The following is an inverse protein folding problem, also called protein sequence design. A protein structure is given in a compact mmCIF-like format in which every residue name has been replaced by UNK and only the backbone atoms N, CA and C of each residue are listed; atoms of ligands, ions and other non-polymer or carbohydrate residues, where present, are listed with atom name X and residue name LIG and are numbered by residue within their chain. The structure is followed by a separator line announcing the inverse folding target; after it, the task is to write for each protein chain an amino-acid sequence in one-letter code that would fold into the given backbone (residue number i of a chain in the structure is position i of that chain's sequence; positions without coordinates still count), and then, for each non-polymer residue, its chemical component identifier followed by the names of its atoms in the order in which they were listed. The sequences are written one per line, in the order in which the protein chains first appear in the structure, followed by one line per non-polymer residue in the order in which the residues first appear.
data_IF_719401027689
#
_entry.id   IF_719401027689
#
_cell.length_a   1.000
_cell.length_b   1.000
_cell.length_c   1.000
_cell.angle_alpha   90.00
_cell.angle_beta   90.00
_cell.angle_gamma   90.00
#
_symmetry.space_group_name_H-M   'P 1'
#
loop_
_entity.id
_entity.type
_entity.pdbx_description
1 polymer ?
#
# COMPACT_ATOMS: atom_id res chain seq x y z
N UNK A 1 -17.66 -6.03 16.19
CA UNK A 1 -16.91 -6.04 15.83
C UNK A 1 -16.13 -4.94 15.09
N UNK A 2 -15.83 -4.47 15.47
CA UNK A 2 -15.05 -3.81 14.31
C UNK A 2 -13.58 -4.87 14.45
N UNK A 3 -13.78 -5.15 12.83
CA UNK A 3 -12.50 -5.31 12.90
C UNK A 3 -11.95 -4.44 12.33
N UNK A 4 -10.45 -4.33 12.75
CA UNK A 4 -9.10 -3.41 12.30
C UNK A 4 -9.30 -3.83 10.92
N UNK A 5 -8.77 -2.86 10.07
CA UNK A 5 -8.50 -3.45 8.72
C UNK A 5 -6.91 -2.97 8.62
N UNK A 6 -6.37 -4.13 8.43
CA UNK A 6 -4.93 -3.60 8.30
C UNK A 6 -4.31 -3.39 7.02
N UNK A 7 -3.16 -2.61 6.65
CA UNK A 7 -3.10 -2.04 5.94
C UNK A 7 -3.00 -0.53 6.22
N UNK A 8 -2.66 0.61 5.10
CA UNK A 8 -2.32 1.87 5.22
C UNK A 8 -3.21 2.49 4.20
N UNK A 9 -3.60 3.65 4.55
CA UNK A 9 -4.77 4.37 3.55
C UNK A 9 -3.86 5.21 2.69
N UNK A 10 -3.92 4.96 1.66
CA UNK A 10 -3.33 6.36 0.90
C UNK A 10 -3.84 7.23 0.56
N UNK A 11 -2.62 8.35 0.69
CA UNK A 11 -3.46 9.73 0.79
C UNK A 11 -3.21 10.33 -0.73
N UNK A 12 -2.19 9.90 -1.15
CA UNK A 12 -2.14 10.17 -2.95
C UNK A 12 -0.89 9.22 -3.45
N UNK A 13 -1.12 9.43 -4.08
CA UNK A 13 0.21 8.70 -5.71
C UNK A 13 0.57 9.70 -6.66
N UNK A 14 1.56 9.45 -6.64
CA UNK A 14 2.48 10.63 -7.46
C UNK A 14 2.76 10.15 -8.95
N UNK A 15 2.43 11.68 -9.45
CA UNK A 15 2.54 10.92 -11.25
C UNK A 15 3.42 10.24 -11.51
N UNK A 16 3.53 9.55 -12.74
CA UNK A 16 4.63 8.92 -13.37
C UNK A 16 5.32 7.57 -12.35
N UNK A 17 4.96 7.89 -11.01
CA UNK A 17 5.32 6.74 -10.02
C UNK A 17 4.91 4.75 -10.76
N UNK A 18 5.88 4.18 -9.72
CA UNK A 18 5.23 2.57 -9.82
C UNK A 18 3.61 2.57 -9.66
N UNK A 19 3.26 2.95 -8.53
CA UNK A 19 1.85 3.38 -7.90
C UNK A 19 0.82 3.50 -8.68
N UNK A 20 1.26 4.51 -9.66
CA UNK A 20 0.40 4.72 -10.42
C UNK A 20 -0.19 4.33 -11.33
N UNK A 21 1.18 3.68 -12.10
CA UNK A 21 1.28 2.80 -13.39
C UNK A 21 0.43 1.52 -13.23
N UNK A 22 0.27 1.00 -11.99
CA UNK A 22 -0.50 -0.39 -11.50
C UNK A 22 -1.80 0.09 -11.29
N UNK A 23 -1.85 1.28 -11.24
CA UNK A 23 -3.62 1.90 -11.01
C UNK A 23 -3.98 1.97 -9.66
N UNK A 24 -2.76 2.47 -8.81
CA UNK A 24 -3.22 2.57 -7.42
C UNK A 24 -3.64 4.52 -7.20
N UNK A 25 -4.47 4.52 -6.33
CA UNK A 25 -5.35 6.09 -5.96
C UNK A 25 -5.43 5.89 -4.31
N UNK A 26 -5.51 7.32 -4.51
CA UNK A 26 -5.97 7.89 -3.29
C UNK A 26 -7.32 7.67 -2.75
N UNK A 27 -6.84 7.00 -1.51
CA UNK A 27 -8.16 6.55 -0.93
C UNK A 27 -8.26 5.01 -0.69
N UNK A 28 -7.09 4.37 -1.48
CA UNK A 28 -7.04 2.97 -1.34
C UNK A 28 -6.23 2.49 -0.17
N UNK A 29 -6.24 1.20 0.70
CA UNK A 29 -5.84 0.80 1.19
C UNK A 29 -5.07 -0.15 0.86
N UNK A 30 -3.71 -0.57 1.36
CA UNK A 30 -2.83 -1.02 0.61
C UNK A 30 -2.99 -1.90 2.08
N UNK A 31 -2.76 -3.43 1.78
CA UNK A 31 -2.42 -4.40 2.70
C UNK A 31 -1.82 -5.23 3.10
N UNK A 32 -1.21 -5.32 2.17
CA UNK A 32 0.13 -6.33 1.81
C UNK A 32 1.00 -5.90 0.88
N UNK A 33 2.27 -6.60 0.87
CA UNK A 33 2.72 -6.30 -0.11
C UNK A 33 3.69 -7.92 -0.29
N UNK A 34 3.76 -8.22 -1.24
CA UNK A 34 4.59 -9.86 -1.57
C UNK A 34 3.73 -10.93 -0.41
N UNK A 35 2.54 -10.82 -0.16
CA UNK A 35 2.27 -11.58 1.13
C UNK A 35 2.73 -11.24 2.48
N UNK A 36 2.94 -10.14 2.55
CA UNK A 36 4.04 -9.37 4.04
C UNK A 36 2.72 -8.33 4.33
N UNK A 37 1.77 -8.33 5.67
CA UNK A 37 1.33 -7.88 6.13
C UNK A 37 1.86 -6.42 6.37
N UNK A 38 1.34 -5.22 6.51
CA UNK A 38 1.66 -3.92 6.86
C UNK A 38 1.59 -3.32 7.86
N UNK A 39 2.21 -2.92 8.39
CA UNK A 39 2.16 -2.53 9.94
C UNK A 39 2.25 -0.47 10.06
N UNK A 40 3.27 -0.62 9.17
CA UNK A 40 3.57 0.74 9.01
C UNK A 40 4.11 1.30 7.60
N UNK A 41 5.10 2.59 7.53
CA UNK A 41 5.20 3.15 6.40
C UNK A 41 6.66 2.17 6.44
N UNK A 42 7.39 1.75 7.37
CA UNK A 42 8.91 1.47 7.04
C UNK A 42 9.13 -0.09 6.52
N UNK A 43 6.94 -1.04 6.68
CA UNK A 43 7.10 -1.74 6.42
C UNK A 43 7.11 -1.96 4.68
N UNK A 44 6.56 -0.54 4.30
CA UNK A 44 6.06 -0.08 3.06
C UNK A 44 7.68 -0.50 2.23
N UNK A 45 8.28 0.59 2.66
CA UNK A 45 9.41 0.80 2.19
C UNK A 45 10.73 -0.48 1.89
N UNK A 46 10.08 -1.25 3.13
CA UNK A 46 11.24 -2.71 3.37
C UNK A 46 10.82 -3.54 2.34
N UNK A 47 9.33 -3.93 2.52
CA UNK A 47 8.95 -4.87 1.31
C UNK A 47 9.13 -4.36 0.34
N UNK A 48 8.23 -3.09 0.00
CA UNK A 48 8.78 -2.56 -1.64
C UNK A 48 9.74 -2.22 -2.13
N UNK A 49 10.99 -2.93 -1.85
CA UNK A 49 11.96 -2.31 -2.46
C UNK A 49 12.27 -3.53 -3.50
N UNK A 50 11.57 -4.52 -3.47
CA UNK A 50 11.42 -5.28 -4.60
C UNK A 50 11.43 -5.20 -6.06
N UNK A 51 11.91 -6.04 -6.58
CA UNK A 51 11.26 -5.41 -8.17
C UNK A 51 10.20 -5.56 -8.92
N UNK A 52 9.83 -7.21 -8.27
CA UNK A 52 8.54 -7.72 -8.79
C UNK A 52 7.20 -7.54 -7.38
N UNK A 53 6.49 -6.87 -7.05
CA UNK A 53 5.63 -6.20 -6.80
C UNK A 53 4.20 -7.18 -6.73
N UNK A 54 3.90 -8.02 -5.57
CA UNK A 54 2.26 -8.08 -5.89
C UNK A 54 1.25 -7.54 -4.62
N UNK A 55 0.57 -6.41 -4.80
CA UNK A 55 -0.38 -6.08 -3.74
C UNK A 55 -1.61 -6.16 -3.53
N UNK A 56 -2.23 -6.51 -2.24
CA UNK A 56 -3.66 -6.22 -2.34
C UNK A 56 -3.59 -4.89 -1.73
N UNK A 57 -4.74 -5.07 -1.87
CA UNK A 57 -5.79 -3.55 -2.02
C UNK A 57 -6.91 -3.54 -1.70
N UNK A 58 -7.66 -2.63 -0.66
CA UNK A 58 -8.91 -2.52 -0.60
C UNK A 58 -9.50 -1.12 -1.47
N UNK A 59 -10.33 -1.15 -2.45
CA UNK A 59 -11.07 -0.04 -2.91
C UNK A 59 -12.79 -0.01 -2.44
N UNK A 60 -13.59 0.91 -1.96
CA UNK A 60 -14.72 0.72 -1.88
C UNK A 60 -15.11 -0.55 -1.20
N UNK A 61 -14.22 -1.02 0.14
CA UNK A 61 -14.82 -2.07 0.30
C UNK A 61 -14.53 -3.05 -0.30
N UNK A 62 -14.16 -3.45 -1.39
CA UNK A 62 -13.68 -4.54 -2.22
C UNK A 62 -12.42 -4.48 -2.65
N UNK A 63 -11.71 -5.76 -2.06
CA UNK A 63 -10.32 -5.85 -2.29
C UNK A 63 -9.96 -6.98 -3.35
N UNK A 64 -8.71 -6.43 -3.79
CA UNK A 64 -8.63 -7.04 -4.94
C UNK A 64 -6.72 -7.15 -5.10
N UNK A 65 -6.30 -7.65 -6.10
CA UNK A 65 -4.99 -7.60 -6.18
C UNK A 65 -4.23 -6.97 -7.42
N UNK A 66 -3.33 -6.60 -7.05
CA UNK A 66 -2.12 -5.82 -8.45
C UNK A 66 -1.12 -6.79 -8.29
N UNK A 67 -0.35 -6.88 -10.01
CA UNK A 67 1.00 -7.05 -9.27
C UNK A 67 1.61 -6.05 -10.74
N UNK A 68 3.05 -6.03 -10.90
CA UNK A 68 3.84 -4.83 -11.21
C UNK A 68 5.20 -5.30 -10.82
N UNK A 69 5.77 -4.69 -12.25
CA UNK A 69 7.26 -5.09 -11.85
C UNK A 69 8.00 -3.46 -11.73
N UNK A 70 8.78 -2.97 -10.97
CA UNK A 70 8.90 -2.25 -10.86
C UNK A 70 10.52 -1.71 -11.04
N UNK A 71 10.58 -1.00 -12.12
CA UNK A 71 12.33 -1.07 -12.86
C UNK A 71 13.04 -0.06 -11.61
N UNK A 72 14.32 0.13 -11.67
CA UNK A 72 15.12 0.02 -10.08
C UNK A 72 15.53 1.47 -9.78
N UNK A 73 14.67 2.39 -11.14
CA UNK A 73 14.74 4.13 -10.39
C UNK A 73 13.56 4.26 -10.01
N UNK A 74 12.52 3.52 -10.42
CA UNK A 74 11.24 4.57 -10.19
C UNK A 74 10.73 3.70 -8.71
N UNK A 75 10.11 5.14 -8.30
CA UNK A 75 9.99 5.34 -6.91
C UNK A 75 8.51 4.61 -6.74
N UNK A 76 7.90 3.97 -5.71
CA UNK A 76 6.32 3.47 -5.31
C UNK A 76 5.36 4.82 -5.83
N UNK A 77 6.14 5.75 -4.87
CA UNK A 77 5.21 6.96 -5.16
C UNK A 77 3.63 7.29 -3.95
N UNK A 78 4.19 6.64 -3.31
CA UNK A 78 2.44 6.62 -2.49
C UNK A 78 2.76 7.41 -1.01
N UNK A 79 2.02 8.14 -0.37
CA UNK A 79 2.33 8.86 0.85
C UNK A 79 0.59 8.46 1.39
N UNK A 80 1.27 8.29 2.79
CA UNK A 80 -0.51 8.19 3.26
C UNK A 80 -0.63 8.60 4.15
N UNK A 81 -1.83 8.18 4.37
CA UNK A 81 -2.50 8.91 6.00
C UNK A 81 -2.01 9.34 7.41
N UNK A 82 -1.58 7.84 7.44
CA UNK A 82 -0.52 7.76 9.10
C UNK A 82 0.50 6.97 8.55
N UNK A 83 1.55 7.18 9.47
CA UNK A 83 2.55 6.70 9.13
C UNK A 83 2.64 5.27 9.69
N UNK A 84 1.75 4.56 10.74
CA UNK A 84 1.04 3.95 11.56
C UNK A 84 0.34 3.33 10.95
N UNK A 85 -0.04 2.18 10.62
CA UNK A 85 -1.33 1.40 9.88
C UNK A 85 -2.68 0.82 10.75
N UNK A 86 -2.24 0.63 12.10
CA UNK A 86 -2.99 0.14 12.72
C UNK A 86 -3.20 1.09 13.73
N UNK A 87 -3.39 2.28 13.88
CA UNK A 87 -2.82 3.30 15.32
C UNK A 87 -4.86 3.33 16.00
N UNK A 88 -5.43 2.74 15.37
CA UNK A 88 -6.56 2.49 15.81
C UNK A 88 -7.12 1.65 16.79
N UNK A 89 -5.82 0.46 17.07
CA UNK A 89 -6.09 -0.55 17.88
C UNK A 89 -6.03 0.00 19.14
N UNK A 90 -6.21 0.35 19.71
CA UNK A 90 -6.22 0.72 20.70
C UNK A 90 -6.75 0.69 21.88
N UNK A 91 -6.83 0.55 21.81
CA UNK A 91 -7.52 0.49 22.54
C UNK A 91 -7.60 0.85 23.19
#
# INVERSE_FOLDING_TARGET
MVANVPGGLIAAVEPDSFGEAIGLRAGDRLISLNGHPLRDIIDVQFYGADQVLALQVVRDGQQFSLQGERDYEQALGLSFVNPTFDVDIRR
#
